data_IF_209253215756
#
_entry.id   IF_209253215756
#
_cell.length_a   1.000
_cell.length_b   1.000
_cell.length_c   1.000
_cell.angle_alpha   90.00
_cell.angle_beta   90.00
_cell.angle_gamma   90.00
#
_symmetry.space_group_name_H-M   'P 1'
#
loop_
_entity.id
_entity.type
_entity.pdbx_description
1 polymer ?
#
# COMPACT_ATOMS: atom_id res chain seq x y z
N UNK A 1 -3.15 16.23 13.82
CA UNK A 1 -2.71 14.92 13.76
C UNK A 1 -0.70 14.57 14.22
N UNK A 2 -0.51 13.83 15.34
CA UNK A 2 0.58 13.58 15.99
C UNK A 2 1.37 12.73 14.34
N UNK A 3 2.64 13.59 14.04
CA UNK A 3 3.75 13.12 13.06
C UNK A 3 3.85 11.41 12.91
N UNK A 4 4.04 10.16 14.15
CA UNK A 4 4.03 9.48 13.89
C UNK A 4 2.57 8.62 13.46
N UNK A 5 1.43 9.37 13.73
CA UNK A 5 -0.14 8.47 13.09
C UNK A 5 0.17 9.03 11.89
N UNK A 6 0.56 10.13 11.20
CA UNK A 6 0.28 10.78 10.11
C UNK A 6 1.04 9.66 9.06
N UNK A 7 2.29 9.37 9.93
CA UNK A 7 2.71 8.39 8.58
C UNK A 7 2.18 6.91 8.63
N UNK A 8 1.68 6.00 10.12
CA UNK A 8 1.18 5.19 9.85
C UNK A 8 0.21 4.76 8.85
N UNK A 9 -1.05 5.74 9.01
CA UNK A 9 -1.75 6.53 7.56
C UNK A 9 -1.97 6.59 6.46
N UNK A 10 -0.35 6.87 5.97
CA UNK A 10 0.20 6.90 5.16
C UNK A 10 0.68 5.43 4.51
N UNK A 11 0.89 4.47 5.20
CA UNK A 11 1.32 3.34 4.92
C UNK A 11 0.05 2.47 4.41
N UNK A 12 -0.86 2.61 5.48
CA UNK A 12 -1.63 1.91 5.09
C UNK A 12 -2.66 2.19 3.67
N UNK A 13 -2.63 3.60 3.44
CA UNK A 13 -3.55 4.60 2.63
C UNK A 13 -2.83 3.67 1.56
N UNK A 14 -1.16 4.05 1.34
CA UNK A 14 -1.01 3.41 0.09
C UNK A 14 -1.02 2.06 -0.33
N UNK A 15 -1.17 1.46 0.74
CA UNK A 15 -1.42 -0.53 0.48
C UNK A 15 -2.79 -0.60 -0.37
N UNK A 16 -3.77 0.19 0.20
CA UNK A 16 -5.34 0.21 0.04
C UNK A 16 -5.13 0.86 -1.60
N UNK A 17 -4.56 1.84 -1.59
CA UNK A 17 -4.30 2.66 -2.81
C UNK A 17 -4.09 1.55 -4.35
N UNK A 18 -3.02 0.78 -3.93
CA UNK A 18 -2.17 -0.25 -4.56
C UNK A 18 -3.39 -1.22 -4.98
N UNK A 19 -4.42 -2.03 -4.07
CA UNK A 19 -5.17 -2.92 -4.12
C UNK A 19 -6.29 -2.04 -4.60
N UNK A 20 -6.65 -0.77 -4.46
CA UNK A 20 -7.94 -0.48 -5.10
C UNK A 20 -7.50 -0.33 -7.02
N UNK A 21 -6.41 0.50 -6.76
CA UNK A 21 -5.86 0.34 -8.31
C UNK A 21 -5.57 -1.20 -9.22
N UNK A 22 -5.58 -1.91 -8.93
CA UNK A 22 -5.11 -3.23 -9.09
C UNK A 22 -6.43 -3.74 -8.87
N UNK A 23 -7.78 -3.74 -8.00
CA UNK A 23 -8.65 -4.71 -8.35
C UNK A 23 -9.48 -4.19 -9.62
N UNK A 24 -9.68 -2.52 -10.08
CA UNK A 24 -10.69 -1.72 -10.24
C UNK A 24 -9.65 -1.52 -12.19
N UNK A 25 -8.57 -1.90 -12.22
CA UNK A 25 -7.64 -1.77 -13.22
C UNK A 25 -7.05 -3.08 -14.11
N UNK A 26 -7.14 -4.17 -13.23
CA UNK A 26 -6.34 -5.20 -13.59
C UNK A 26 -4.82 -5.44 -13.98
N UNK A 27 -4.38 -4.60 -13.40
CA UNK A 27 -3.03 -4.12 -14.00
C UNK A 27 -2.13 -3.86 -12.59
N UNK A 28 -1.06 -4.10 -11.92
CA UNK A 28 -0.69 -3.43 -11.06
C UNK A 28 0.51 -2.47 -11.24
N UNK A 29 0.14 -1.31 -10.38
CA UNK A 29 0.57 0.00 -10.65
C UNK A 29 2.63 0.03 -11.02
N UNK A 30 3.10 0.80 -11.43
CA UNK A 30 4.25 0.55 -11.97
C UNK A 30 5.26 2.23 -11.01
N UNK A 31 3.83 2.95 -10.93
CA UNK A 31 4.16 4.26 -10.58
C UNK A 31 2.96 5.31 -10.06
N UNK A 32 3.91 6.05 -8.97
CA UNK A 32 2.44 7.04 -8.42
C UNK A 32 1.39 7.64 -9.50
N UNK A 33 1.71 7.70 -10.85
CA UNK A 33 1.15 8.34 -11.44
C UNK A 33 -0.45 7.10 -12.17
N UNK A 34 0.03 6.11 -11.59
CA UNK A 34 -0.77 5.10 -11.92
C UNK A 34 -1.97 5.20 -10.65
N UNK A 35 -1.39 5.50 -9.96
CA UNK A 35 -2.42 5.15 -8.45
C UNK A 35 -3.62 6.52 -8.37
N UNK A 36 -2.95 7.71 -9.04
CA UNK A 36 -3.30 8.81 -9.00
C UNK A 36 -5.14 8.91 -9.59
N UNK A 37 -5.13 8.26 -10.35
CA UNK A 37 -7.16 8.39 -11.02
C UNK A 37 -7.89 7.73 -9.73
N UNK A 38 -7.29 6.53 -8.85
CA UNK A 38 -7.61 5.66 -8.31
C UNK A 38 -8.46 5.95 -6.50
N UNK A 39 -7.18 7.62 -6.50
CA UNK A 39 -7.27 7.72 -5.03
C UNK A 39 -8.44 8.10 -4.37
N UNK A 40 -9.40 8.75 -5.41
CA UNK A 40 -10.62 9.25 -4.37
C UNK A 40 -11.84 7.71 -4.46
N UNK A 41 -11.47 6.77 -5.26
CA UNK A 41 -12.20 5.38 -4.93
C UNK A 41 -11.15 4.56 -4.27
N UNK A 42 -10.68 4.75 -3.82
CA UNK A 42 -9.62 4.24 -2.26
C UNK A 42 -10.24 4.45 -0.78
N UNK A 43 -10.85 3.77 -0.39
CA UNK A 43 -11.98 3.63 1.03
C UNK A 43 -10.76 4.16 2.17
N UNK A 44 -9.56 3.91 2.79
CA UNK A 44 -8.68 4.72 3.32
C UNK A 44 -8.25 6.19 2.92
N UNK A 45 -8.31 6.51 1.17
CA UNK A 45 -7.23 7.40 1.69
C UNK A 45 -8.02 8.80 1.84
N UNK A 46 -9.02 8.76 1.33
CA UNK A 46 -9.78 10.28 1.55
C UNK A 46 -10.72 10.01 3.22
N UNK A 47 -10.88 9.64 3.82
CA UNK A 47 -10.87 9.05 5.13
C UNK A 47 -10.23 9.36 6.03
N UNK A 48 -8.26 9.21 6.10
CA UNK A 48 -7.35 9.47 6.39
C UNK A 48 -6.93 10.96 6.57
N UNK A 49 -7.81 12.53 5.72
CA UNK A 49 -7.52 13.47 5.93
C UNK A 49 -5.96 13.28 4.98
N UNK A 50 -5.51 12.83 4.42
CA UNK A 50 -4.08 12.96 3.60
C UNK A 50 -4.40 13.25 2.25
N UNK A 51 -4.24 14.31 1.45
CA UNK A 51 -4.64 14.13 0.36
C UNK A 51 -3.38 13.52 -0.30
N UNK A 52 -3.62 13.58 -1.58
CA UNK A 52 -2.56 12.69 -2.79
C UNK A 52 -0.95 13.14 -2.42
N UNK A 53 -0.86 13.99 -2.53
CA UNK A 53 0.42 15.01 -2.85
C UNK A 53 1.20 14.91 -1.42
N UNK A 54 0.25 14.80 -0.20
CA UNK A 54 1.09 14.38 1.12
C UNK A 54 0.93 13.17 1.59
N UNK A 55 0.47 11.97 0.20
CA UNK A 55 0.63 10.80 0.90
C UNK A 55 1.82 10.51 -0.19
N UNK A 56 2.09 10.66 -1.16
CA UNK A 56 3.05 10.81 -1.99
C UNK A 56 4.66 11.32 -1.26
N UNK A 57 4.27 12.45 -0.46
CA UNK A 57 5.47 12.80 0.63
C UNK A 57 5.65 11.79 1.82
N UNK A 58 4.56 11.55 2.47
CA UNK A 58 4.77 10.58 3.30
C UNK A 58 5.59 9.52 3.35
N UNK A 59 5.45 8.52 2.55
CA UNK A 59 5.61 7.29 1.88
C UNK A 59 6.50 7.12 0.37
N UNK A 60 7.29 6.46 0.27
CA UNK A 60 8.11 5.62 -0.88
C UNK A 60 7.09 4.12 -1.26
N UNK A 61 7.49 3.86 -2.52
CA UNK A 61 6.54 2.48 -2.96
C UNK A 61 7.63 1.74 -3.54
N UNK A 62 8.37 0.77 -3.74
CA UNK A 62 9.05 0.11 -4.59
C UNK A 62 8.12 -0.98 -5.53
N UNK A 63 7.67 0.34 -6.53
CA UNK A 63 7.07 -0.46 -7.79
C UNK A 63 6.92 -1.69 -8.32
N UNK A 64 8.75 -2.31 -8.29
CA UNK A 64 9.34 -2.93 -8.96
C UNK A 64 9.11 -4.39 -7.91
N UNK A 65 8.87 -4.05 -6.83
CA UNK A 65 8.40 -5.65 -5.91
C UNK A 65 7.18 -5.78 -5.93
N UNK A 66 6.04 -5.42 -6.49
CA UNK A 66 4.92 -5.94 -6.97
C UNK A 66 4.58 -7.20 -7.50
N UNK A 67 5.30 -7.20 -8.69
CA UNK A 67 4.98 -8.37 -9.46
C UNK A 67 5.89 -9.64 -8.62
N UNK A 68 6.95 -9.30 -8.16
CA UNK A 68 7.80 -10.71 -7.14
C UNK A 68 6.60 -10.62 -5.78
N UNK A 69 5.65 -10.15 -5.36
CA UNK A 69 4.88 -9.98 -4.02
C UNK A 69 3.85 -10.88 -4.59
N UNK A 70 3.30 -10.09 -5.95
CA UNK A 70 1.63 -10.95 -6.23
C UNK A 70 2.33 -12.73 -7.18
N UNK A 71 3.47 -12.50 -7.70
CA UNK A 71 3.58 -14.17 -8.13
C UNK A 71 4.22 -15.27 -6.81
N UNK A 72 4.29 -14.42 -5.79
CA UNK A 72 5.24 -15.19 -3.81
C UNK A 72 3.49 -15.87 -4.06
N UNK A 73 2.73 -14.99 -4.12
CA UNK A 73 1.33 -15.20 -2.93
C UNK A 73 0.61 -16.08 -4.16
N UNK A 74 0.16 -16.02 -5.63
CA UNK A 74 -0.37 -16.86 -6.30
C UNK A 74 0.82 -18.41 -6.27
N UNK A 75 1.97 -18.28 -5.74
CA UNK A 75 2.69 -19.63 -6.20
C UNK A 75 2.10 -20.15 -4.33
N UNK A 76 1.55 -19.29 -3.49
CA UNK A 76 1.89 -20.10 -1.97
C UNK A 76 3.69 -19.94 -1.39
N UNK A 77 4.43 -19.26 -2.25
CA UNK A 77 5.82 -19.10 -1.74
C UNK A 77 5.96 -17.97 -0.77
N UNK A 78 7.19 -18.02 0.00
CA UNK A 78 7.78 -17.03 0.99
C UNK A 78 7.64 -15.83 0.07
N UNK A 79 7.30 -14.56 0.82
CA UNK A 79 7.51 -13.32 0.37
C UNK A 79 9.16 -12.96 0.28
N UNK A 80 9.20 -12.48 -0.43
CA UNK A 80 10.85 -11.41 -0.83
C UNK A 80 11.36 -10.83 0.92
N UNK A 81 12.36 -11.30 1.33
CA UNK A 81 12.72 -10.80 2.47
C UNK A 81 13.32 -9.01 2.70
N UNK A 82 13.71 -8.95 1.37
CA UNK A 82 14.97 -7.77 0.91
C UNK A 82 13.27 -6.51 0.16
N UNK A 83 13.00 -5.37 2.07
CA UNK A 83 12.75 -4.60 1.76
C UNK A 83 11.44 -4.53 1.71
N UNK A 84 10.93 -3.85 3.00
CA UNK A 84 9.51 -2.96 2.52
C UNK A 84 9.25 -2.53 1.53
N UNK A 85 7.63 -3.28 0.62
CA UNK A 85 7.56 -2.68 -0.44
C UNK A 85 6.65 -1.25 -0.07
N UNK A 86 6.58 -0.87 0.99
CA UNK A 86 6.12 0.61 1.25
C UNK A 86 6.96 1.09 2.59
N UNK A 87 8.13 2.21 2.00
CA UNK A 87 8.51 2.60 3.05
C UNK A 87 7.97 4.15 3.74
N UNK A 88 8.48 4.82 5.32
CA UNK A 88 8.19 6.28 5.62
C UNK A 88 9.75 6.92 4.91
N UNK A 89 8.95 7.85 4.60
CA UNK A 89 9.98 8.93 3.94
C UNK A 89 11.29 9.77 5.23
N UNK A 90 10.15 9.72 6.05
CA UNK A 90 10.96 9.73 7.36
C UNK A 90 12.04 9.06 7.93
N UNK A 91 12.33 7.85 7.77
CA UNK A 91 13.01 7.26 8.13
C UNK A 91 12.96 6.59 9.79
N UNK A 92 11.38 7.04 10.50
CA UNK A 92 11.73 6.83 11.57
C UNK A 92 10.30 5.95 12.07
N UNK A 93 10.44 4.68 12.88
CA UNK A 93 10.02 3.54 13.30
C UNK A 93 9.90 2.72 12.21
N UNK A 94 9.58 1.25 13.62
CA UNK A 94 9.18 -0.14 12.55
C UNK A 94 7.73 0.38 11.58
N UNK A 95 7.56 -0.57 10.98
CA UNK A 95 5.73 -0.57 10.20
C UNK A 95 4.56 -0.77 11.22
N UNK A 96 3.48 -0.45 11.41
CA UNK A 96 2.67 -0.73 12.27
C UNK A 96 1.94 -2.03 11.55
N UNK A 97 2.03 -2.18 10.46
CA UNK A 97 1.11 -3.32 9.23
C UNK A 97 2.70 -3.97 8.48
N UNK A 98 2.52 -4.82 8.45
CA UNK A 98 2.91 -5.74 7.73
C UNK A 98 2.61 -5.63 6.10
N UNK A 99 2.84 -4.18 5.20
CA UNK A 99 2.74 -4.31 3.82
C UNK A 99 2.75 -5.31 2.96
N UNK A 100 3.81 -6.11 2.83
CA UNK A 100 4.02 -7.30 1.60
C UNK A 100 3.12 -8.24 1.88
N UNK A 101 2.65 -8.67 3.40
CA UNK A 101 2.05 -9.75 3.73
C UNK A 101 0.18 -9.20 3.26
N UNK A 102 0.00 -7.68 3.45
CA UNK A 102 -1.69 -7.81 3.30
C UNK A 102 -1.70 -7.50 1.92
N UNK A 103 -0.99 -7.49 0.77
CA UNK A 103 -0.56 -7.45 -0.22
C UNK A 103 -0.59 -8.82 -0.93
N UNK A 104 0.13 -9.49 -0.29
CA UNK A 104 0.45 -10.79 -0.76
C UNK A 104 -1.25 -11.92 -0.67
N UNK A 105 -2.36 -11.24 1.04
CA UNK A 105 -2.83 -11.90 1.13
C UNK A 105 -4.33 -11.36 0.48
N UNK A 106 -4.40 -9.91 -0.33
CA UNK A 106 -5.16 -9.57 -1.28
C UNK A 106 -5.23 -10.25 -2.54
N UNK A 107 -3.58 -10.28 -2.98
CA UNK A 107 -3.94 -10.67 -4.58
C UNK A 107 -3.99 -12.39 -4.30
N UNK A 108 -3.99 -13.35 -3.38
CA UNK A 108 -4.14 -14.77 -2.94
C UNK A 108 -6.02 -14.95 -3.18
N UNK A 109 -6.13 -13.75 -2.57
CA UNK A 109 -7.91 -13.72 -2.21
C UNK A 109 -8.80 -13.11 -2.82
N UNK A 110 -8.26 -12.23 -3.64
CA UNK A 110 -8.84 -11.08 -4.81
C UNK A 110 -9.92 -10.20 -3.71
N UNK A 111 -9.49 -9.99 -2.23
CA UNK A 111 -10.76 -9.49 -1.14
C UNK A 111 -9.96 -8.40 -0.70
N UNK A 112 -10.62 -7.10 -0.94
CA UNK A 112 -9.89 -6.00 -0.18
C UNK A 112 -9.92 -6.06 1.35
N UNK A 113 -9.17 -6.14 1.97
CA UNK A 113 -9.27 -6.69 3.33
C UNK A 113 -9.35 -4.77 3.80
N UNK A 114 -10.88 -4.08 4.16
CA UNK A 114 -10.97 -2.97 5.04
C UNK A 114 -10.43 -3.09 6.06
N UNK A 115 -9.57 -2.96 7.01
CA UNK A 115 -9.50 -3.30 8.14
C UNK A 115 -10.03 -1.84 9.07
N UNK A 116 -10.79 -2.22 10.39
CA UNK A 116 -11.08 -0.89 11.44
C UNK A 116 -9.97 -0.26 11.42
N UNK A 117 -9.73 1.22 11.33
CA UNK A 117 -8.75 1.92 11.50
C UNK A 117 -8.39 1.83 13.11
N UNK A 118 -7.48 1.99 13.78
CA UNK A 118 -7.57 1.56 15.45
C UNK A 118 -7.90 3.04 16.19
#
# INVERSE_FOLDING_TARGET
>A
MPSRLKHMYGEWAAIELIMTAHHLSGRLPASWDDLAPWYEQSNSTPRSGISFPQLRELVEIDFSQLPHIEAAARLGQPLPESRSLIRKKDGRGGHWIRPNQMLADYFKTGKVVIMDKP
#
